data_IF_868239900466
#
_entry.id   IF_868239900466
#
_cell.length_a   1.000
_cell.length_b   1.000
_cell.length_c   1.000
_cell.angle_alpha   90.00
_cell.angle_beta   90.00
_cell.angle_gamma   90.00
#
_symmetry.space_group_name_H-M   'P 1'
#
loop_
_entity.id
_entity.type
_entity.pdbx_description
1 polymer ?
#
# COMPACT_ATOMS: atom_id res chain seq x y z
N UNK A 1 -30.62 0.51 -26.77
CA UNK A 1 -31.64 -0.41 -26.01
C UNK A 1 -30.04 -1.62 -25.62
N UNK A 2 -29.04 -1.63 -26.55
CA UNK A 2 -27.92 -2.36 -26.34
C UNK A 2 -27.10 -1.85 -24.80
N UNK A 3 -27.11 -1.41 -24.29
CA UNK A 3 -26.42 -0.66 -23.20
C UNK A 3 -26.68 -1.56 -21.67
N UNK A 4 -28.10 -1.67 -21.39
CA UNK A 4 -27.85 -2.35 -20.11
C UNK A 4 -27.55 -4.29 -20.10
N UNK A 5 -27.49 -4.97 -21.32
CA UNK A 5 -27.21 -5.96 -21.21
C UNK A 5 -25.49 -6.18 -21.45
N UNK A 6 -24.81 -4.70 -21.84
CA UNK A 6 -23.63 -4.71 -21.79
C UNK A 6 -22.63 -4.58 -20.39
N UNK A 7 -23.94 -3.46 -19.79
CA UNK A 7 -23.30 -3.21 -18.59
C UNK A 7 -23.42 -4.37 -17.67
N UNK A 8 -24.32 -5.47 -17.43
CA UNK A 8 -24.68 -6.33 -16.60
C UNK A 8 -23.61 -7.40 -16.73
N UNK A 9 -23.31 -7.84 -17.81
CA UNK A 9 -22.07 -8.19 -18.53
C UNK A 9 -20.51 -8.07 -18.20
N UNK A 10 -20.48 -6.92 -18.24
CA UNK A 10 -19.15 -6.32 -17.37
C UNK A 10 -19.46 -6.22 -16.04
N UNK A 11 -20.08 -5.77 -14.75
CA UNK A 11 -20.38 -6.44 -13.71
C UNK A 11 -20.41 -7.19 -13.32
N UNK A 12 -20.61 -8.39 -13.84
CA UNK A 12 -20.50 -10.30 -13.80
C UNK A 12 -19.20 -10.72 -13.89
N UNK A 13 -18.53 -10.08 -15.23
CA UNK A 13 -17.31 -10.39 -15.43
C UNK A 13 -16.18 -9.66 -13.92
N UNK A 14 -16.60 -8.26 -13.63
CA UNK A 14 -16.05 -7.69 -12.63
C UNK A 14 -16.19 -8.81 -11.08
N UNK A 15 -17.23 -8.96 -10.80
CA UNK A 15 -17.68 -9.43 -9.87
C UNK A 15 -16.78 -11.26 -9.56
N UNK A 16 -16.93 -11.83 -10.88
CA UNK A 16 -16.15 -13.31 -11.02
C UNK A 16 -14.76 -13.04 -10.97
N UNK A 17 -13.99 -12.19 -11.06
CA UNK A 17 -12.71 -11.40 -10.92
C UNK A 17 -12.56 -11.12 -10.29
N UNK A 18 -13.30 -10.10 -9.01
CA UNK A 18 -12.88 -10.04 -7.72
C UNK A 18 -13.12 -11.35 -6.62
N UNK A 19 -14.00 -12.05 -7.02
CA UNK A 19 -14.36 -13.38 -6.29
C UNK A 19 -12.83 -14.35 -6.29
N UNK A 20 -12.08 -14.61 -7.72
CA UNK A 20 -10.97 -15.24 -7.42
C UNK A 20 -9.84 -14.40 -6.77
N UNK A 21 -9.39 -13.53 -6.76
CA UNK A 21 -8.52 -12.57 -6.59
C UNK A 21 -8.92 -12.91 -4.58
N UNK A 22 -10.16 -12.33 -3.82
CA UNK A 22 -10.40 -12.75 -2.66
C UNK A 22 -10.03 -13.97 -1.93
N UNK A 23 -10.38 -15.34 -2.93
CA UNK A 23 -10.09 -16.28 -2.71
C UNK A 23 -9.09 -16.69 -2.91
N UNK A 24 -7.87 -16.03 -3.81
CA UNK A 24 -6.44 -16.54 -3.74
C UNK A 24 -5.82 -15.51 -2.34
N UNK A 25 -6.23 -13.85 -2.21
CA UNK A 25 -5.55 -13.49 -0.81
C UNK A 25 -5.32 -14.43 0.63
N UNK A 26 -6.27 -15.34 0.55
CA UNK A 26 -6.67 -16.11 1.52
C UNK A 26 -5.71 -17.14 1.53
N UNK A 27 -5.30 -18.03 0.06
CA UNK A 27 -4.91 -19.13 -0.01
C UNK A 27 -3.32 -18.34 0.40
N UNK A 28 -3.30 -17.47 -0.65
CA UNK A 28 -1.79 -16.73 -0.32
C UNK A 28 -1.46 -16.64 1.00
N UNK A 29 -2.09 -16.03 1.85
CA UNK A 29 -1.96 -16.07 3.34
C UNK A 29 -1.79 -16.49 4.12
N UNK A 30 -2.11 -17.94 4.06
CA UNK A 30 -2.17 -19.23 4.63
C UNK A 30 -1.23 -20.12 4.41
N UNK A 31 -0.58 -20.34 2.95
CA UNK A 31 0.24 -20.69 2.58
C UNK A 31 1.56 -20.10 1.90
N UNK A 32 1.52 -19.01 1.85
CA UNK A 32 2.88 -17.96 1.12
C UNK A 32 2.37 -18.11 -0.41
N UNK A 33 3.39 -17.38 -1.57
CA UNK A 33 2.95 -17.29 -2.69
C UNK A 33 3.79 -18.87 -3.02
N UNK A 34 4.55 -19.14 -2.77
CA UNK A 34 5.75 -20.20 -3.41
C UNK A 34 4.75 -21.08 -3.32
N UNK A 35 4.19 -21.68 -1.68
CA UNK A 35 3.67 -22.87 -1.54
C UNK A 35 2.21 -22.64 -2.42
N UNK A 36 1.56 -22.16 -2.90
CA UNK A 36 0.41 -22.21 -3.80
C UNK A 36 0.25 -22.35 -5.06
N UNK A 37 -0.14 -23.48 -5.56
CA UNK A 37 -0.86 -23.74 -6.90
C UNK A 37 -1.67 -22.86 -7.72
N UNK A 38 -1.79 -22.51 -8.86
CA UNK A 38 -2.95 -22.24 -9.57
C UNK A 38 -4.25 -23.46 -9.50
N UNK A 39 -3.93 -24.64 -8.87
CA UNK A 39 -5.07 -25.51 -8.44
C UNK A 39 -5.77 -24.92 -6.94
N UNK A 40 -4.72 -24.85 -5.99
CA UNK A 40 -5.76 -24.37 -4.89
C UNK A 40 -6.27 -22.77 -5.00
N UNK A 41 -5.58 -22.09 -5.95
CA UNK A 41 -6.31 -20.88 -6.06
C UNK A 41 -7.95 -21.25 -7.28
N UNK A 42 -8.19 -22.29 -7.81
CA UNK A 42 -9.15 -22.61 -8.34
C UNK A 42 -10.55 -23.46 -7.45
N UNK A 43 -9.94 -24.07 -6.79
CA UNK A 43 -10.74 -25.16 -5.62
C UNK A 43 -11.16 -23.86 -4.57
N UNK A 44 -10.29 -23.14 -4.11
CA UNK A 44 -10.41 -21.65 -2.96
C UNK A 44 -11.65 -21.28 -3.62
N UNK A 45 -11.34 -20.78 -5.13
CA UNK A 45 -12.29 -19.73 -5.52
C UNK A 45 -13.70 -20.42 -6.13
N UNK A 46 -13.92 -21.65 -6.31
CA UNK A 46 -14.91 -22.33 -6.48
C UNK A 46 -15.47 -22.22 -7.59
N UNK A 47 -14.29 -22.24 -8.95
CA UNK A 47 -14.51 -22.01 -10.30
C UNK A 47 -14.24 -23.23 -11.10
N UNK A 48 -14.76 -23.25 -11.86
CA UNK A 48 -14.01 -24.35 -13.00
C UNK A 48 -12.71 -23.65 -13.74
N UNK A 49 -11.63 -24.65 -13.69
CA UNK A 49 -10.28 -24.65 -14.29
C UNK A 49 -10.48 -23.19 -15.56
N UNK A 50 -11.45 -23.90 -16.68
CA UNK A 50 -11.42 -22.94 -17.55
C UNK A 50 -12.25 -21.46 -16.94
N UNK A 51 -12.87 -21.48 -16.58
CA UNK A 51 -13.34 -20.17 -16.27
C UNK A 51 -12.25 -19.40 -15.32
N UNK A 52 -11.38 -19.57 -14.34
CA UNK A 52 -10.40 -18.82 -13.99
C UNK A 52 -9.07 -18.59 -15.21
N UNK A 53 -8.75 -19.57 -16.52
CA UNK A 53 -8.14 -19.13 -17.24
C UNK A 53 -8.70 -17.91 -18.37
N UNK A 54 -10.13 -18.13 -17.96
CA UNK A 54 -10.42 -16.44 -18.72
C UNK A 54 -10.44 -15.52 -18.45
N UNK A 55 -9.76 -14.91 -16.98
CA UNK A 55 -9.33 -13.73 -16.07
C UNK A 55 -7.83 -14.02 -15.83
N UNK A 56 -7.50 -15.07 -15.29
CA UNK A 56 -5.85 -15.11 -15.05
C UNK A 56 -5.26 -16.08 -15.37
N UNK A 57 -4.05 -15.76 -16.49
CA UNK A 57 -3.03 -16.91 -17.09
C UNK A 57 -2.66 -17.38 -16.47
N UNK A 58 -1.93 -17.15 -14.82
CA UNK A 58 -1.29 -17.52 -13.86
C UNK A 58 -1.51 -17.56 -12.59
N UNK A 59 -0.29 -18.17 -11.61
CA UNK A 59 -0.76 -17.38 -10.20
C UNK A 59 0.01 -16.33 -10.14
N UNK A 60 0.89 -15.73 -11.21
CA UNK A 60 1.84 -14.72 -10.98
C UNK A 60 1.15 -13.53 -11.23
N UNK A 61 -0.17 -14.01 -12.41
CA UNK A 61 -1.24 -12.55 -12.72
C UNK A 61 -2.05 -12.29 -11.59
N UNK A 62 -2.59 -13.43 -10.99
CA UNK A 62 -3.35 -13.11 -9.76
C UNK A 62 -2.70 -12.53 -9.12
N UNK A 63 -1.80 -12.48 -8.47
CA UNK A 63 -0.99 -12.28 -7.36
C UNK A 63 -0.44 -10.71 -7.93
N UNK A 64 -0.07 -9.82 -9.23
CA UNK A 64 0.13 -9.12 -9.17
C UNK A 64 -0.99 -8.19 -9.58
N UNK A 65 -2.22 -8.70 -9.68
CA UNK A 65 -3.51 -7.86 -9.70
C UNK A 65 -3.73 -7.64 -8.11
N UNK A 66 -3.61 -8.53 -7.10
CA UNK A 66 -3.91 -8.13 -5.51
C UNK A 66 -3.20 -7.01 -5.89
N UNK A 67 -1.34 -6.98 -5.74
CA UNK A 67 -0.20 -5.90 -5.64
C UNK A 67 -0.52 -4.51 -6.21
N UNK A 68 -1.36 -4.64 -7.46
CA UNK A 68 -2.01 -3.27 -7.87
C UNK A 68 -2.60 -3.12 -7.22
N UNK A 69 -3.99 -3.75 -6.60
CA UNK A 69 -5.11 -2.90 -5.97
C UNK A 69 -4.63 -2.56 -4.46
N UNK A 70 -3.69 -3.28 -3.70
CA UNK A 70 -3.16 -3.12 -3.14
C UNK A 70 -2.39 -1.52 -3.18
N UNK A 71 -1.78 -1.39 -3.90
CA UNK A 71 -0.82 -0.06 -4.16
C UNK A 71 -1.96 0.92 -5.00
N UNK A 72 -2.83 0.83 -5.24
CA UNK A 72 -3.89 1.89 -5.50
C UNK A 72 -4.67 2.25 -4.39
N UNK A 73 -5.33 2.00 -3.44
CA UNK A 73 -5.17 1.78 -2.51
C UNK A 73 -4.84 2.69 -1.33
N UNK A 74 -3.44 2.45 -1.46
CA UNK A 74 -2.41 2.69 -0.80
C UNK A 74 -2.21 4.24 -1.43
N UNK A 75 -2.05 4.42 -2.71
CA UNK A 75 -2.19 5.76 -3.38
C UNK A 75 -3.28 6.76 -2.86
N UNK A 76 -4.49 6.07 -3.08
CA UNK A 76 -5.78 6.40 -2.52
C UNK A 76 -5.73 7.20 -0.84
N UNK A 77 -5.03 6.62 -0.42
CA UNK A 77 -5.25 6.52 1.21
C UNK A 77 -4.14 7.99 1.21
N UNK A 78 -3.02 8.49 0.37
CA UNK A 78 -2.47 9.23 0.30
C UNK A 78 -3.03 10.88 -0.11
N UNK A 79 -3.39 11.64 0.47
CA UNK A 79 -3.80 12.77 0.33
C UNK A 79 -2.93 14.08 0.32
N UNK A 80 -3.02 14.74 -0.48
CA UNK A 80 -2.19 16.22 -0.72
C UNK A 80 -2.42 17.05 0.73
N UNK A 81 -1.22 17.87 1.24
CA UNK A 81 -0.95 18.56 2.27
C UNK A 81 -2.16 20.03 1.45
N UNK A 82 -3.33 20.23 2.23
CA UNK A 82 -3.63 21.81 2.19
C UNK A 82 -2.65 22.74 2.82
N UNK A 83 -2.57 23.81 1.78
CA UNK A 83 -1.75 24.86 2.10
C UNK A 83 -2.70 26.17 2.86
N UNK A 84 -3.94 26.05 2.03
CA UNK A 84 -4.83 27.29 2.40
C UNK A 84 -5.04 27.71 3.73
N UNK A 85 -5.10 29.40 3.60
CA UNK A 85 -5.37 29.59 4.69
C UNK A 85 -6.49 29.34 5.62
N UNK A 86 -6.14 28.78 6.66
CA UNK A 86 -7.09 28.19 7.96
C UNK A 86 -7.27 26.74 7.89
N UNK A 87 -6.51 25.99 6.69
CA UNK A 87 -6.05 24.52 7.03
C UNK A 87 -5.70 24.08 8.13
N UNK A 88 -5.84 22.51 8.47
CA UNK A 88 -5.10 22.46 10.01
C UNK A 88 -4.10 22.68 9.50
N UNK A 89 -3.00 22.20 10.82
CA UNK A 89 -1.96 22.53 10.90
C UNK A 89 -1.01 20.84 10.12
N UNK A 90 0.08 21.50 9.49
CA UNK A 90 0.97 20.87 8.72
C UNK A 90 0.85 19.28 9.10
N UNK A 91 1.37 19.13 10.75
CA UNK A 91 1.63 17.97 11.42
C UNK A 91 0.47 17.30 11.11
N UNK A 92 -0.81 18.21 11.72
CA UNK A 92 -1.72 17.37 11.92
C UNK A 92 -2.56 16.69 10.46
N UNK A 93 -1.79 17.17 9.47
CA UNK A 93 -2.72 16.53 7.84
C UNK A 93 -1.01 15.24 7.59
N UNK A 94 -0.10 15.45 7.87
CA UNK A 94 0.53 14.50 7.98
C UNK A 94 0.70 13.10 8.55
N UNK A 95 0.07 13.15 9.53
CA UNK A 95 -0.76 12.44 10.70
C UNK A 95 -1.65 11.21 10.29
N UNK A 96 -2.62 12.57 9.81
CA UNK A 96 -4.00 12.13 9.16
C UNK A 96 -3.44 10.91 8.18
N UNK A 97 -2.68 11.79 6.85
CA UNK A 97 -2.10 11.02 5.71
C UNK A 97 -1.43 9.67 6.00
N UNK A 98 -0.46 9.48 6.94
CA UNK A 98 0.07 8.24 7.52
C UNK A 98 -1.04 7.17 8.01
N UNK A 99 -1.72 7.95 9.13
CA UNK A 99 -2.56 6.82 9.42
C UNK A 99 -3.72 6.12 8.53
N UNK A 100 -3.89 7.07 7.79
CA UNK A 100 -5.07 6.49 6.51
C UNK A 100 -3.91 5.66 6.02
N UNK A 101 -2.48 5.44 5.68
CA UNK A 101 -2.11 4.54 4.86
C UNK A 101 -1.55 3.52 5.25
N UNK A 102 -1.51 3.60 6.88
CA UNK A 102 -1.57 2.40 7.71
C UNK A 102 -2.30 1.66 8.27
N UNK A 103 -3.76 2.29 8.33
CA UNK A 103 -4.74 1.68 7.96
C UNK A 103 -5.28 0.53 7.22
N UNK A 104 -4.65 1.40 5.54
CA UNK A 104 -4.88 0.58 4.26
C UNK A 104 -4.26 -0.42 4.08
N UNK A 105 -2.76 -0.33 4.73
CA UNK A 105 -2.06 -1.69 4.67
C UNK A 105 -2.53 -2.86 5.89
N UNK A 106 -2.83 -2.37 7.02
CA UNK A 106 -3.27 -3.45 7.94
C UNK A 106 -4.50 -3.81 7.54
N UNK A 107 -5.51 -3.77 6.76
CA UNK A 107 -6.19 -4.32 5.99
C UNK A 107 -6.34 -4.79 5.19
N UNK A 108 -5.40 -4.86 4.62
CA UNK A 108 -4.50 -5.43 3.59
C UNK A 108 -3.53 -6.56 3.94
N UNK A 109 -3.26 -6.41 5.22
CA UNK A 109 -2.32 -7.16 5.82
C UNK A 109 -1.68 -8.52 5.33
N UNK A 110 -2.10 -9.60 4.79
CA UNK A 110 -1.60 -10.86 4.20
C UNK A 110 -1.24 -10.61 2.71
N UNK A 111 -1.83 -9.64 2.49
CA UNK A 111 -0.67 -9.14 1.31
C UNK A 111 0.32 -8.13 1.36
N UNK A 112 0.42 -7.36 2.39
CA UNK A 112 1.19 -6.55 2.74
C UNK A 112 2.94 -7.31 3.08
N UNK A 113 2.26 -8.45 4.01
CA UNK A 113 3.58 -9.08 4.69
C UNK A 113 4.18 -9.79 3.75
N UNK A 114 3.07 -10.49 2.20
CA UNK A 114 3.87 -11.19 1.12
C UNK A 114 4.61 -10.49 0.46
N UNK A 115 4.78 -9.49 0.06
CA UNK A 115 5.27 -8.41 -0.53
C UNK A 115 6.70 -7.83 0.21
N UNK A 116 6.62 -7.43 1.41
CA UNK A 116 7.46 -7.11 2.04
C UNK A 116 8.60 -8.09 2.87
N UNK A 117 8.00 -9.04 3.28
CA UNK A 117 8.79 -10.31 3.55
C UNK A 117 9.39 -10.85 2.65
N UNK A 118 8.17 -11.41 1.62
CA UNK A 118 9.08 -12.92 0.70
C UNK A 118 9.21 -11.80 -0.50
N UNK A 119 9.61 -10.47 -0.88
CA UNK A 119 9.82 -9.73 -2.07
C UNK A 119 11.09 -10.46 -2.98
N UNK A 120 12.05 -10.71 -2.31
CA UNK A 120 13.48 -10.86 -2.63
C UNK A 120 13.27 -12.28 -3.07
N UNK A 121 12.09 -13.38 -2.73
CA UNK A 121 11.93 -14.71 -3.48
C UNK A 121 10.85 -14.61 -4.30
N UNK A 122 9.84 -13.57 -4.98
CA UNK A 122 9.30 -13.47 -6.04
C UNK A 122 10.05 -13.66 -7.30
N UNK A 123 8.52 -14.34 -8.22
CA UNK A 123 9.04 -14.03 -9.46
C UNK A 123 9.77 -12.85 -9.94
N UNK A 124 10.82 -12.68 -11.30
CA UNK A 124 11.75 -11.97 -11.21
C UNK A 124 10.74 -10.43 -11.69
N UNK A 125 9.71 -10.56 -12.57
CA UNK A 125 8.45 -9.68 -13.16
C UNK A 125 7.70 -9.22 -11.62
N UNK A 126 7.16 -9.65 -10.74
CA UNK A 126 6.89 -9.13 -9.03
C UNK A 126 7.77 -8.42 -8.82
N UNK A 127 8.78 -8.60 -8.69
CA UNK A 127 10.30 -7.57 -8.16
C UNK A 127 10.12 -6.17 -8.89
N UNK A 128 10.35 -6.44 -10.28
CA UNK A 128 10.37 -5.80 -11.19
C UNK A 128 8.98 -4.92 -10.73
N UNK A 129 7.86 -4.93 -10.36
CA UNK A 129 6.57 -4.42 -10.08
C UNK A 129 6.57 -3.60 -8.86
N UNK A 130 7.36 -4.37 -8.14
CA UNK A 130 7.34 -3.69 -6.78
C UNK A 130 8.63 -2.50 -7.03
N UNK A 131 9.50 -2.71 -7.27
CA UNK A 131 10.51 -1.83 -7.45
C UNK A 131 10.18 -0.62 -8.37
N UNK A 132 9.66 -0.51 -9.19
CA UNK A 132 8.54 0.18 -10.32
C UNK A 132 7.62 1.23 -9.02
N UNK A 133 6.66 0.59 -8.34
CA UNK A 133 6.17 1.34 -7.38
C UNK A 133 7.08 2.26 -6.23
N UNK A 134 8.36 1.81 -5.85
CA UNK A 134 8.43 2.11 -4.82
C UNK A 134 9.53 3.21 -5.21
N UNK A 135 10.35 3.27 -6.38
CA UNK A 135 10.49 4.14 -7.07
C UNK A 135 9.59 5.39 -7.14
N UNK A 136 8.48 5.30 -7.64
CA UNK A 136 7.21 6.40 -7.70
C UNK A 136 7.11 6.75 -6.67
N UNK A 137 6.88 5.91 -5.31
CA UNK A 137 6.34 6.88 -3.73
C UNK A 137 7.47 7.23 -3.44
N UNK A 138 9.01 7.45 -3.84
CA UNK A 138 10.12 7.61 -3.19
C UNK A 138 10.12 8.97 -4.09
N UNK A 139 9.80 9.04 -5.47
CA UNK A 139 9.63 10.36 -6.25
C UNK A 139 8.69 11.79 -5.66
N UNK A 140 7.26 10.58 -4.99
CA UNK A 140 6.35 11.47 -4.88
C UNK A 140 6.42 12.16 -3.47
N UNK A 141 7.42 11.39 -2.78
CA UNK A 141 7.88 11.95 -0.84
C UNK A 141 9.11 13.11 -1.51
N UNK A 142 9.62 12.78 -2.28
CA UNK A 142 10.55 13.97 -2.34
C UNK A 142 10.04 14.89 -3.19
N UNK A 143 8.97 14.82 -4.16
CA UNK A 143 8.16 16.05 -4.86
C UNK A 143 7.91 17.01 -4.07
N UNK A 144 7.33 15.80 -2.64
CA UNK A 144 6.34 16.72 -1.75
C UNK A 144 7.69 17.38 -0.72
N UNK A 145 8.26 16.88 -0.42
CA UNK A 145 9.35 17.84 0.66
C UNK A 145 10.39 18.94 -0.27
N UNK A 146 10.61 19.00 -1.23
CA UNK A 146 11.06 19.92 -2.08
C UNK A 146 9.70 21.36 -2.17
N UNK A 147 8.39 20.94 -2.55
CA UNK A 147 7.29 21.84 -2.22
C UNK A 147 7.24 22.47 -0.87
N UNK A 148 7.53 21.72 -0.28
CA UNK A 148 7.53 22.48 1.48
C UNK A 148 8.34 23.18 1.98
N UNK A 149 9.74 22.76 1.40
CA UNK A 149 11.05 23.52 1.69
C UNK A 149 10.49 25.15 0.54
N UNK A 150 9.99 25.02 -1.08
CA UNK A 150 9.76 25.90 -1.18
C UNK A 150 8.67 26.86 -0.79
N UNK A 151 7.82 26.47 -0.10
CA UNK A 151 6.73 26.77 0.37
C UNK A 151 7.06 27.57 1.98
N UNK A 152 8.45 27.16 2.02
CA UNK A 152 8.40 27.52 3.84
C UNK A 152 8.10 26.94 4.64
N UNK A 153 7.44 25.55 4.64
CA UNK A 153 7.05 24.99 5.31
C UNK A 153 7.89 23.98 6.18
N UNK A 154 9.00 23.64 5.65
CA UNK A 154 10.10 22.58 5.86
C UNK A 154 11.39 23.56 5.27
N UNK A 155 12.24 23.02 6.37
CA UNK A 155 13.85 23.89 6.90
C UNK A 155 14.03 23.38 5.39
N UNK A 156 15.52 23.89 4.68
CA UNK A 156 16.18 23.67 4.06
C UNK A 156 17.08 22.23 4.14
N UNK A 157 16.81 21.12 3.59
CA UNK A 157 17.09 19.47 3.62
C UNK A 157 17.72 18.97 2.53
N UNK A 158 18.10 17.36 2.05
CA UNK A 158 17.90 16.89 1.24
C UNK A 158 17.07 16.02 1.09
N UNK A 159 16.01 16.18 -0.21
CA UNK A 159 15.10 15.93 -0.13
C UNK A 159 14.79 14.48 -0.77
N UNK A 160 16.16 13.90 -1.01
CA UNK A 160 15.92 12.87 -1.56
C UNK A 160 16.36 11.84 -0.38
N UNK A 161 17.56 12.11 0.29
CA UNK A 161 17.85 11.87 1.68
C UNK A 161 16.39 11.28 2.30
N UNK A 162 15.82 11.60 2.45
CA UNK A 162 14.63 12.05 3.23
C UNK A 162 13.47 11.69 3.28
N UNK A 163 13.55 11.23 1.61
CA UNK A 163 12.27 10.06 1.27
C UNK A 163 12.64 9.13 1.50
N UNK A 164 13.89 8.53 1.23
CA UNK A 164 14.59 7.05 1.67
C UNK A 164 14.83 6.67 3.02
N UNK A 165 15.07 7.70 3.61
CA UNK A 165 14.52 7.85 5.63
C UNK A 165 12.90 7.38 6.06
N UNK A 166 12.50 8.58 5.33
CA UNK A 166 10.37 8.12 5.53
C UNK A 166 9.84 7.06 5.12
N UNK A 167 10.88 6.37 3.64
CA UNK A 167 10.13 5.03 2.92
C UNK A 167 10.26 4.02 4.40
N UNK A 168 12.11 3.84 4.17
CA UNK A 168 12.47 3.09 5.06
C UNK A 168 11.62 2.85 6.65
N UNK A 169 11.56 3.68 7.43
CA UNK A 169 11.10 3.50 8.59
C UNK A 169 9.46 3.45 8.52
N UNK A 170 8.55 3.91 7.45
CA UNK A 170 7.25 3.54 7.00
C UNK A 170 7.08 1.83 6.40
N UNK A 171 8.06 1.35 5.86
CA UNK A 171 8.63 0.27 5.87
C UNK A 171 8.56 -0.88 6.61
N UNK A 172 9.84 -0.42 7.68
CA UNK A 172 9.72 -1.27 8.85
C UNK A 172 8.59 -1.45 10.03
N UNK A 173 7.71 0.02 9.58
CA UNK A 173 6.23 0.03 10.48
C UNK A 173 5.63 -1.57 9.89
N UNK A 174 5.40 -1.15 8.89
CA UNK A 174 4.73 -2.55 8.22
C UNK A 174 5.21 -3.80 8.12
N UNK A 175 6.32 -3.96 8.43
CA UNK A 175 7.11 -5.31 8.36
C UNK A 175 6.88 -6.02 9.92
N UNK A 176 7.03 -4.62 10.81
CA UNK A 176 7.45 -5.03 12.28
C UNK A 176 6.55 -5.18 13.36
N UNK A 177 5.58 -3.52 13.64
CA UNK A 177 4.72 -2.86 14.08
C UNK A 177 3.45 -3.34 13.96
N UNK A 178 2.62 -4.06 12.83
CA UNK A 178 1.23 -4.58 12.23
C UNK A 178 1.17 -5.75 12.20
N UNK A 179 0.23 -6.34 13.08
CA UNK A 179 0.00 -7.74 13.45
C UNK A 179 -1.63 -7.67 13.77
N UNK A 180 -2.15 -8.91 13.31
CA UNK A 180 -3.44 -9.34 13.74
C UNK A 180 -4.17 -9.09 14.70
N UNK A 181 -3.70 -8.31 15.64
CA UNK A 181 -4.28 -7.53 17.22
C UNK A 181 -4.02 -5.87 17.10
N UNK A 182 -3.47 -5.37 16.06
CA UNK A 182 -3.04 -4.42 15.66
C UNK A 182 -4.52 -3.29 15.53
N UNK A 183 -4.71 -2.30 16.46
CA UNK A 183 -5.80 -1.70 16.91
C UNK A 183 -5.68 -0.24 16.11
N UNK A 184 -6.77 0.33 15.63
CA UNK A 184 -6.95 1.87 15.26
C UNK A 184 -5.95 2.50 16.37
N UNK A 185 -5.61 2.46 17.50
CA UNK A 185 -5.28 3.31 18.61
C UNK A 185 -3.60 2.96 18.05
N UNK A 186 -3.29 1.53 18.26
CA UNK A 186 -1.87 1.56 17.92
C UNK A 186 -1.83 2.10 16.53
N UNK A 187 -2.03 2.07 15.25
CA UNK A 187 -2.17 2.82 14.01
C UNK A 187 -2.10 4.25 14.69
N UNK A 188 -2.56 4.89 15.49
CA UNK A 188 -2.53 6.85 15.86
C UNK A 188 -1.67 6.43 16.43
N UNK A 189 -0.95 6.13 17.21
CA UNK A 189 0.27 5.96 18.00
C UNK A 189 1.18 5.85 16.83
N UNK A 190 1.38 4.83 16.04
CA UNK A 190 2.35 4.86 15.09
C UNK A 190 2.62 6.13 14.52
N UNK A 191 1.35 6.24 13.55
CA UNK A 191 1.47 7.52 12.50
C UNK A 191 2.05 8.99 13.54
N UNK A 192 1.62 9.24 14.85
CA UNK A 192 2.00 10.22 15.76
C UNK A 192 3.15 10.43 16.23
N UNK A 193 3.52 8.84 16.43
CA UNK A 193 4.96 8.58 16.70
C UNK A 193 6.27 9.20 15.52
N UNK A 194 5.86 8.82 14.32
CA UNK A 194 6.67 8.63 13.19
C UNK A 194 6.40 10.10 12.53
N UNK A 195 5.56 11.02 12.61
CA UNK A 195 5.96 12.04 12.36
C UNK A 195 6.03 12.85 13.41
N UNK A 196 5.99 12.94 14.46
CA UNK A 196 7.09 13.24 15.61
C UNK A 196 8.37 12.90 15.33
N UNK A 197 8.89 11.83 15.12
CA UNK A 197 10.25 11.57 15.06
C UNK A 197 11.21 12.44 13.96
N UNK A 198 10.35 12.62 12.69
CA UNK A 198 10.67 12.75 11.49
C UNK A 198 10.86 14.49 11.50
N UNK A 199 10.22 14.94 11.93
CA UNK A 199 9.78 16.60 11.96
C UNK A 199 10.55 16.79 12.93
N UNK A 200 10.96 16.37 14.00
CA UNK A 200 11.24 17.37 15.59
C UNK A 200 12.45 16.52 15.89
N UNK A 201 12.41 15.14 15.52
CA UNK A 201 13.91 14.26 15.78
C UNK A 201 14.21 14.10 17.26
N UNK A 202 15.21 13.62 17.79
CA UNK A 202 15.18 12.93 19.11
C UNK A 202 15.99 13.52 20.11
N UNK A 203 16.07 15.40 19.48
CA UNK A 203 16.57 16.12 20.55
C UNK A 203 15.67 16.83 21.13
N UNK A 204 15.19 17.50 21.81
CA UNK A 204 14.94 18.50 22.92
C UNK A 204 14.60 19.70 22.10
N UNK A 205 13.56 20.46 21.84
CA UNK A 205 13.37 21.87 21.29
C UNK A 205 14.74 22.34 22.01
N UNK A 206 15.67 23.53 21.03
CA UNK A 206 15.99 24.48 21.51
C UNK A 206 15.01 25.38 21.89
N UNK A 207 15.30 25.51 23.15
CA UNK A 207 14.56 26.65 24.02
C UNK A 207 15.66 28.25 23.62
N UNK A 208 14.84 29.31 22.93
CA UNK A 208 15.43 30.30 22.70
C UNK A 208 15.39 31.14 23.72
#
# INVERSE_FOLDING_TARGET
MTDGRTERAKAAREQRELQILEAALQVFAARGYHGTSVSDLVDAAGVARGTFYLYFDSKQAVFLALLERLLVAMRGAVLGVDTRAGAAPLTDQVVAILRAFLTTAAGSRALTTIVFREAVVLDQAVQERVREHEGAFLAWISGSLRNGVALGLLRPHDPDLAAVLIYGAVRHVLERCLDDHTTAADIDRLARGMVDHHLHGLLPPVTA
#
